data_IF_131463600427
#
_entry.id   IF_131463600427
#
_cell.length_a   1.000
_cell.length_b   1.000
_cell.length_c   1.000
_cell.angle_alpha   90.00
_cell.angle_beta   90.00
_cell.angle_gamma   90.00
#
_symmetry.space_group_name_H-M   'P 1'
#
loop_
_entity.id
_entity.type
_entity.pdbx_description
1 polymer ?
#
# COMPACT_ATOMS: atom_id res chain seq x y z
N UNK A 1 -11.13 19.16 -27.87
CA UNK A 1 -11.12 17.98 -26.70
C UNK A 1 -10.93 18.32 -25.63
N UNK A 2 -11.08 18.35 -24.61
CA UNK A 2 -10.80 19.10 -23.37
C UNK A 2 -10.04 18.11 -22.97
N UNK A 3 -8.89 18.27 -22.40
CA UNK A 3 -8.12 17.34 -22.09
C UNK A 3 -7.97 17.04 -20.46
N UNK A 4 -9.25 16.29 -19.75
CA UNK A 4 -9.57 16.29 -18.47
C UNK A 4 -8.53 15.98 -18.02
N UNK A 5 -7.79 17.09 -17.08
CA UNK A 5 -6.85 16.61 -16.35
C UNK A 5 -6.97 15.20 -15.19
N UNK A 6 -6.70 14.02 -15.06
CA UNK A 6 -7.38 13.02 -14.10
C UNK A 6 -7.34 13.63 -12.85
N UNK A 7 -8.36 13.38 -11.70
CA UNK A 7 -8.57 13.61 -9.92
C UNK A 7 -7.58 13.55 -9.75
N UNK A 8 -7.08 14.12 -8.92
CA UNK A 8 -5.42 14.54 -7.73
C UNK A 8 -6.03 13.10 -7.06
N UNK A 9 -7.32 13.12 -6.66
CA UNK A 9 -7.63 11.83 -5.24
C UNK A 9 -8.89 11.09 -6.24
N UNK A 10 -8.52 9.53 -5.83
CA UNK A 10 -9.65 8.74 -6.12
C UNK A 10 -10.88 9.04 -4.91
N UNK A 11 -10.64 9.60 -3.66
CA UNK A 11 -12.33 9.37 -2.72
C UNK A 11 -12.15 10.51 -2.32
N UNK A 12 -12.98 11.21 -2.39
CA UNK A 12 -13.53 12.30 -1.29
C UNK A 12 -13.67 12.15 0.35
N UNK A 13 -13.21 13.28 1.45
CA UNK A 13 -12.91 13.36 2.29
C UNK A 13 -14.73 12.41 2.94
N UNK A 14 -15.77 12.95 2.40
CA UNK A 14 -17.39 12.50 2.64
C UNK A 14 -17.38 11.20 2.52
N UNK A 15 -16.90 10.78 1.44
CA UNK A 15 -17.24 9.22 1.31
C UNK A 15 -16.31 8.30 1.99
N UNK A 16 -15.41 8.85 2.41
CA UNK A 16 -14.14 8.38 3.79
C UNK A 16 -14.97 7.98 5.17
N UNK A 17 -15.82 9.13 5.27
CA UNK A 17 -16.77 9.52 7.09
C UNK A 17 -17.85 8.95 6.57
N UNK A 18 -18.37 8.66 5.20
CA UNK A 18 -19.59 7.59 5.18
C UNK A 18 -18.87 6.17 5.45
N UNK A 19 -18.20 5.71 5.11
CA UNK A 19 -17.35 3.71 5.26
C UNK A 19 -16.74 3.86 6.84
N UNK A 20 -16.51 4.89 7.37
CA UNK A 20 -16.06 4.83 8.85
C UNK A 20 -16.24 6.10 9.67
N UNK A 21 -17.36 6.58 9.47
CA UNK A 21 -17.76 7.58 10.61
C UNK A 21 -16.69 8.59 10.75
N UNK A 22 -17.72 9.57 11.08
CA UNK A 22 -17.31 11.07 11.02
C UNK A 22 -16.62 11.28 12.49
N UNK A 23 -15.41 12.40 12.27
CA UNK A 23 -14.65 12.66 13.54
C UNK A 23 -13.18 12.06 13.70
N UNK A 24 -13.14 10.83 12.54
CA UNK A 24 -11.51 10.23 12.37
C UNK A 24 -10.52 11.06 12.25
N UNK A 25 -10.51 12.47 11.61
CA UNK A 25 -9.50 13.66 11.97
C UNK A 25 -9.79 14.91 11.15
N UNK A 26 -9.20 16.06 11.54
CA UNK A 26 -9.51 16.99 10.58
C UNK A 26 -9.98 17.08 8.93
N UNK A 27 -10.77 17.45 8.02
CA UNK A 27 -11.05 17.38 7.05
C UNK A 27 -9.95 17.75 6.02
N UNK A 28 -8.92 18.54 6.26
CA UNK A 28 -7.40 19.37 5.67
C UNK A 28 -6.49 18.06 5.95
N UNK A 29 -6.19 17.26 6.76
CA UNK A 29 -5.21 15.97 7.36
C UNK A 29 -6.38 14.75 6.65
N UNK A 30 -7.45 14.51 6.46
CA UNK A 30 -8.32 13.35 5.65
C UNK A 30 -7.86 13.90 4.40
N UNK A 31 -8.13 14.92 3.48
CA UNK A 31 -7.78 15.23 2.14
C UNK A 31 -6.70 15.18 1.73
N UNK A 32 -5.36 15.27 2.39
CA UNK A 32 -4.01 15.45 2.25
C UNK A 32 -3.64 13.70 2.44
N UNK A 33 -4.23 13.20 3.07
CA UNK A 33 -3.82 11.78 3.21
C UNK A 33 -4.54 10.78 1.95
N UNK A 34 -5.71 10.98 1.84
CA UNK A 34 -6.29 10.21 0.68
C UNK A 34 -5.65 10.53 -0.62
N UNK A 35 -5.04 12.44 -1.09
CA UNK A 35 -4.19 12.79 -1.90
C UNK A 35 -2.83 11.97 -2.37
N UNK A 36 -2.55 11.37 -0.99
CA UNK A 36 -0.94 10.84 -0.58
C UNK A 36 -1.60 9.59 -1.01
N UNK A 37 -2.04 8.46 -0.63
CA UNK A 37 -2.82 7.62 -0.24
C UNK A 37 -2.79 7.04 -1.75
N UNK A 38 -3.75 7.49 -2.69
CA UNK A 38 -4.10 8.05 -4.16
C UNK A 38 -2.67 8.05 -5.27
N UNK A 39 -1.53 8.47 -4.75
CA UNK A 39 -0.71 8.78 -5.13
C UNK A 39 0.21 7.40 -4.89
N UNK A 40 0.48 6.83 -3.78
CA UNK A 40 1.00 6.00 -3.39
C UNK A 40 0.29 4.51 -4.48
N UNK A 41 -0.94 4.44 -4.49
CA UNK A 41 -1.47 3.48 -5.63
C UNK A 41 -0.80 3.51 -6.77
N UNK A 42 -1.22 4.51 -7.35
CA UNK A 42 -0.82 5.38 -8.48
C UNK A 42 0.61 4.87 -9.29
N UNK A 43 1.71 5.14 -8.29
CA UNK A 43 3.04 5.34 -8.27
C UNK A 43 3.58 3.53 -8.41
N UNK A 44 3.20 3.15 -7.45
CA UNK A 44 3.09 1.29 -7.16
C UNK A 44 2.89 0.59 -8.41
N UNK A 45 1.49 0.72 -9.36
CA UNK A 45 1.09 0.43 -10.35
C UNK A 45 2.31 0.91 -11.42
N UNK A 46 2.40 2.34 -11.92
CA UNK A 46 3.41 2.24 -12.71
C UNK A 46 4.54 2.28 -12.17
N UNK A 47 5.33 1.52 -11.10
CA UNK A 47 6.35 0.53 -11.17
C UNK A 47 6.13 -0.85 -11.74
N UNK A 48 5.17 -1.07 -12.17
CA UNK A 48 4.93 -2.19 -12.72
C UNK A 48 4.60 -1.96 -14.47
N UNK A 49 4.14 -1.09 -14.95
CA UNK A 49 3.93 -0.37 -16.02
C UNK A 49 2.36 -0.30 -16.09
N UNK A 50 1.40 -0.32 -15.26
CA UNK A 50 0.30 0.19 -15.20
C UNK A 50 -0.03 1.40 -14.65
N UNK A 51 -1.24 2.02 -15.79
CA UNK A 51 -1.67 3.22 -15.41
C UNK A 51 -2.95 3.19 -14.79
N UNK A 52 -3.22 3.34 -13.39
CA UNK A 52 -4.24 3.55 -12.38
C UNK A 52 -5.69 3.99 -13.15
N UNK A 53 -5.76 5.33 -14.13
CA UNK A 53 -6.91 5.77 -14.36
C UNK A 53 -7.12 4.88 -15.84
N UNK A 54 -6.11 4.74 -16.77
CA UNK A 54 -6.53 4.03 -17.67
C UNK A 54 -7.14 2.22 -17.43
N UNK A 55 -6.73 1.63 -16.33
CA UNK A 55 -7.18 0.45 -15.61
C UNK A 55 -8.73 0.83 -15.20
N UNK A 56 -9.07 1.79 -14.18
CA UNK A 56 -10.56 2.10 -14.09
C UNK A 56 -11.41 2.35 -15.29
N UNK A 57 -10.66 3.74 -16.43
CA UNK A 57 -11.44 3.92 -17.62
C UNK A 57 -12.12 2.57 -18.49
N UNK A 58 -10.98 1.82 -18.70
CA UNK A 58 -11.19 0.90 -19.16
C UNK A 58 -12.10 -0.83 -18.26
N UNK A 59 -12.17 -0.38 -17.26
CA UNK A 59 -13.16 -1.09 -16.38
C UNK A 59 -12.16 -2.72 -16.20
N UNK A 60 -10.79 -2.49 -15.92
CA UNK A 60 -9.97 -3.72 -15.79
C UNK A 60 -10.13 -3.34 -13.92
N UNK A 61 -10.15 -2.48 -13.40
CA UNK A 61 -9.93 -2.64 -11.60
C UNK A 61 -11.97 -1.87 -11.58
N UNK A 62 -12.35 -2.42 -10.78
CA UNK A 62 -13.68 -1.68 -10.30
C UNK A 62 -13.20 -0.43 -9.80
N UNK A 63 -13.78 0.39 -9.76
CA UNK A 63 -13.47 2.07 -9.21
C UNK A 63 -13.90 1.74 -7.65
N UNK A 64 -15.11 1.41 -7.34
CA UNK A 64 -15.02 0.60 -6.15
C UNK A 64 -14.08 0.26 -5.18
N UNK A 65 -13.44 -0.89 -5.50
CA UNK A 65 -12.57 -1.66 -5.10
C UNK A 65 -11.46 -0.86 -5.33
N UNK A 66 -11.27 0.19 -6.05
CA UNK A 66 -9.90 1.12 -6.07
C UNK A 66 -10.06 1.96 -5.08
N UNK A 67 -11.19 2.75 -4.64
CA UNK A 67 -11.55 3.72 -3.70
C UNK A 67 -11.77 3.06 -2.60
N UNK A 68 -12.17 1.46 -1.91
CA UNK A 68 -12.03 0.80 -0.55
C UNK A 68 -10.29 0.60 -0.06
N UNK A 69 -9.68 0.62 -1.52
CA UNK A 69 -7.80 0.20 -1.12
C UNK A 69 -7.18 2.22 -0.85
N UNK A 70 -7.56 2.51 -1.14
CA UNK A 70 -7.28 3.80 -0.44
C UNK A 70 -8.06 4.21 1.04
N UNK A 71 -9.56 4.22 0.91
CA UNK A 71 -9.95 4.33 2.23
C UNK A 71 -9.40 3.42 3.42
N UNK A 72 -8.90 2.08 2.82
CA UNK A 72 -8.32 1.15 3.90
C UNK A 72 -6.53 1.52 4.53
N UNK A 73 -5.69 2.03 3.65
CA UNK A 73 -4.87 2.64 3.96
C UNK A 73 -5.01 3.65 4.43
N UNK A 74 -5.52 5.02 4.53
CA UNK A 74 -6.12 5.99 5.16
C UNK A 74 -6.40 5.29 6.72
N UNK A 75 -7.31 4.83 6.20
CA UNK A 75 -8.03 3.88 8.52
C UNK A 75 -6.87 3.15 9.25
N UNK A 76 -6.23 2.77 8.33
CA UNK A 76 -4.77 2.16 9.25
C UNK A 76 -3.88 3.73 9.34
N UNK A 77 -3.74 4.02 8.53
CA UNK A 77 -2.40 5.15 8.40
C UNK A 77 -2.80 6.19 10.54
N UNK A 78 -4.65 6.01 10.02
CA UNK A 78 -4.96 6.84 11.46
C UNK A 78 -5.09 6.20 12.51
N UNK A 79 -5.46 4.83 12.24
CA UNK A 79 -5.59 3.87 13.78
C UNK A 79 -4.31 4.07 14.37
N UNK A 80 -3.23 3.29 13.65
CA UNK A 80 -1.58 3.23 13.97
C UNK A 80 -1.25 4.59 14.24
N UNK A 81 -1.62 6.18 13.74
CA UNK A 81 -1.45 7.10 14.67
C UNK A 81 -2.02 7.65 15.79
N UNK A 82 -3.19 6.92 16.50
CA UNK A 82 -4.10 6.88 17.99
C UNK A 82 -3.61 5.97 18.74
N UNK A 83 -2.37 5.13 18.78
CA UNK A 83 -2.06 4.32 19.42
C UNK A 83 -2.77 3.52 19.83
N UNK A 84 -3.76 3.24 19.08
CA UNK A 84 -4.93 2.40 18.86
C UNK A 84 -4.65 0.83 17.93
N UNK A 85 -3.28 0.47 18.52
CA UNK A 85 -2.84 -0.74 17.84
C UNK A 85 -2.96 -1.30 18.49
N UNK A 86 -4.01 -2.51 18.29
CA UNK A 86 -4.59 -4.22 18.59
C UNK A 86 -4.74 -4.70 17.50
N UNK A 87 -3.82 -5.67 17.08
CA UNK A 87 -3.56 -6.41 16.08
C UNK A 87 -2.87 -5.84 14.75
N UNK A 88 -1.80 -6.16 14.21
CA UNK A 88 -1.16 -6.14 13.18
C UNK A 88 -2.32 -6.93 11.62
N UNK A 89 -3.08 -6.14 10.56
CA UNK A 89 -2.60 -6.92 9.37
C UNK A 89 -1.16 -6.90 8.83
N UNK A 90 -0.64 -7.90 8.57
CA UNK A 90 1.00 -8.44 8.02
C UNK A 90 1.41 -9.16 9.14
N UNK A 91 1.35 -9.76 9.79
CA UNK A 91 2.09 -10.15 10.98
C UNK A 91 2.94 -11.16 10.69
N UNK A 92 3.94 -10.75 10.73
CA UNK A 92 5.01 -11.86 10.26
C UNK A 92 5.89 -12.66 11.71
N UNK A 93 5.41 -13.79 11.64
CA UNK A 93 6.13 -14.30 13.31
C UNK A 93 7.04 -14.98 12.63
N UNK A 94 8.54 -14.53 13.37
CA UNK A 94 9.45 -15.51 13.06
C UNK A 94 10.22 -16.18 14.30
N UNK A 95 9.78 -17.41 14.21
CA UNK A 95 10.65 -17.95 16.05
C UNK A 95 11.73 -18.90 14.86
N UNK A 96 12.87 -18.69 15.17
CA UNK A 96 14.49 -19.45 15.00
C UNK A 96 14.56 -20.05 16.46
N UNK A 97 14.92 -21.31 16.74
CA UNK A 97 15.02 -21.93 17.64
C UNK A 97 16.76 -21.88 17.20
N UNK A 98 17.55 -21.44 18.08
CA UNK A 98 18.67 -21.27 18.11
C UNK A 98 19.34 -21.31 19.17
N UNK A 99 19.32 -22.23 20.37
CA UNK A 99 20.02 -21.77 21.47
C UNK A 99 19.61 -20.85 22.66
N UNK A 100 20.38 -20.55 23.73
CA UNK A 100 19.83 -19.71 24.92
C UNK A 100 20.04 -18.17 24.84
N UNK A 101 19.71 -18.24 23.34
CA UNK A 101 19.71 -16.39 23.04
C UNK A 101 18.71 -16.01 21.96
N UNK A 102 17.88 -15.80 22.17
CA UNK A 102 16.29 -15.45 20.98
C UNK A 102 16.61 -13.81 21.06
N UNK A 103 16.63 -13.45 19.78
CA UNK A 103 16.42 -11.70 19.70
C UNK A 103 16.00 -11.26 18.36
N UNK A 104 14.34 -11.23 18.38
CA UNK A 104 13.63 -10.59 17.53
C UNK A 104 13.21 -8.71 17.09
N UNK A 105 13.70 -8.68 16.31
CA UNK A 105 13.32 -7.37 15.86
C UNK A 105 12.82 -7.52 14.65
N UNK A 106 11.33 -6.78 14.68
CA UNK A 106 10.19 -6.59 13.94
C UNK A 106 10.42 -5.29 13.40
N UNK A 107 10.77 -4.75 11.76
CA UNK A 107 10.39 -4.21 11.37
C UNK A 107 8.89 -3.63 10.95
N UNK A 108 8.51 -2.72 12.04
CA UNK A 108 7.13 -2.56 11.43
C UNK A 108 7.06 -1.06 10.83
N UNK A 109 6.37 -0.50 9.74
CA UNK A 109 5.73 0.51 9.31
C UNK A 109 5.69 1.54 10.56
N UNK A 110 6.39 2.87 10.30
CA UNK A 110 6.52 3.97 11.23
C UNK A 110 4.95 3.90 11.71
N UNK A 111 4.78 4.56 12.57
CA UNK A 111 2.99 4.69 13.32
C UNK A 111 2.57 5.77 12.08
N UNK A 112 1.52 5.55 11.73
CA UNK A 112 0.82 6.45 10.95
C UNK A 112 1.08 6.64 9.58
N UNK A 113 1.93 5.75 8.89
CA UNK A 113 2.77 5.29 7.65
C UNK A 113 1.68 4.97 6.76
N UNK A 114 1.41 5.66 5.34
CA UNK A 114 0.45 5.10 4.59
C UNK A 114 1.30 3.46 3.57
N UNK A 115 0.93 2.64 3.52
CA UNK A 115 1.24 1.62 2.70
C UNK A 115 0.37 0.70 2.00
N UNK A 116 0.85 0.24 0.68
CA UNK A 116 0.39 -0.09 -0.36
C UNK A 116 0.82 -1.96 -0.01
N UNK A 117 -0.21 -2.55 0.31
CA UNK A 117 0.45 -4.18 0.76
C UNK A 117 -0.18 -4.99 -0.50
N UNK A 118 0.42 -5.98 -0.54
CA UNK A 118 0.03 -7.28 -1.49
C UNK A 118 -1.31 -7.57 -0.92
N UNK A 119 -2.31 -7.32 -0.48
CA UNK A 119 -3.23 -7.30 -0.15
C UNK A 119 -4.11 -6.67 -0.85
N UNK A 120 -3.83 -5.20 -1.01
CA UNK A 120 -4.49 -4.21 -1.42
C UNK A 120 -3.97 -4.30 -3.07
N UNK A 121 -2.87 -5.04 -3.72
CA UNK A 121 -2.69 -5.04 -4.60
C UNK A 121 -3.44 -6.77 -5.13
N UNK A 122 -3.51 -7.14 -4.52
CA UNK A 122 -4.77 -8.71 -4.88
C UNK A 122 -6.11 -8.51 -4.83
N UNK A 123 -6.97 -7.17 -3.93
CA UNK A 123 -7.93 -7.41 -4.00
C UNK A 123 -8.47 -6.32 -5.31
N UNK A 124 -7.13 -5.59 -5.76
CA UNK A 124 -6.99 -4.83 -7.27
C UNK A 124 -7.65 -6.17 -8.52
N UNK A 125 -7.45 -7.10 -8.35
CA UNK A 125 -7.02 -8.38 -9.44
C UNK A 125 -5.66 -8.46 -10.10
N UNK A 126 -4.72 -7.42 -9.37
CA UNK A 126 -3.43 -7.62 -10.49
C UNK A 126 -2.51 -8.57 -10.00
N UNK A 127 -1.88 -9.19 -10.83
CA UNK A 127 -1.15 -10.51 -10.80
C UNK A 127 -0.14 -10.05 -9.76
N UNK A 128 0.44 -11.28 -9.02
CA UNK A 128 1.85 -11.19 -8.00
C UNK A 128 2.63 -10.63 -8.82
N UNK A 129 3.68 -9.81 -7.70
CA UNK A 129 5.11 -9.72 -8.61
C UNK A 129 6.01 -10.74 -8.23
N UNK A 130 5.93 -11.63 -9.43
CA UNK A 130 6.99 -12.87 -9.77
C UNK A 130 8.25 -12.36 -10.08
N UNK A 131 8.77 -11.49 -9.20
CA UNK A 131 10.16 -11.03 -9.26
C UNK A 131 11.30 -12.36 -8.99
N UNK A 132 11.42 -13.32 -9.63
CA UNK A 132 12.58 -14.07 -9.09
C UNK A 132 13.82 -13.43 -9.52
N UNK A 133 14.05 -12.65 -8.90
CA UNK A 133 15.47 -12.32 -8.97
C UNK A 133 16.59 -13.61 -8.83
N UNK A 134 16.87 -14.06 -9.70
CA UNK A 134 17.56 -14.58 -10.37
C UNK A 134 19.25 -14.46 -9.70
N UNK A 135 19.69 -14.33 -9.32
CA UNK A 135 21.88 -14.20 -8.61
C UNK A 135 21.88 -15.09 -9.17
N UNK A 136 22.80 -14.79 -10.11
CA UNK A 136 23.87 -15.38 -11.32
C UNK A 136 25.31 -15.48 -10.00
N UNK A 137 25.58 -16.70 -9.42
CA UNK A 137 25.95 -16.21 -8.34
C UNK A 137 27.68 -16.70 -8.81
N UNK A 138 27.47 -17.10 -10.06
CA UNK A 138 29.25 -17.91 -11.24
C UNK A 138 29.78 -17.04 -11.56
N UNK A 139 29.67 -15.42 -11.41
CA UNK A 139 30.45 -14.20 -11.90
C UNK A 139 31.82 -14.09 -11.34
N UNK A 140 31.81 -14.28 -9.79
CA UNK A 140 33.41 -14.04 -8.92
C UNK A 140 34.17 -14.78 -9.17
N UNK A 141 34.38 -16.34 -9.81
CA UNK A 141 35.32 -16.93 -9.67
C UNK A 141 36.44 -17.10 -10.81
N UNK A 142 36.55 -16.28 -11.83
CA UNK A 142 37.33 -16.38 -12.75
C UNK A 142 38.88 -15.62 -13.11
N UNK A 143 38.82 -14.92 -11.55
CA UNK A 143 39.77 -13.53 -11.79
C UNK A 143 40.82 -13.82 -10.89
N UNK A 144 41.10 -15.00 -10.04
CA UNK A 144 42.18 -15.20 -9.49
C UNK A 144 43.27 -16.46 -10.06
N UNK A 145 44.15 -15.68 -11.15
CA UNK A 145 45.51 -16.21 -11.71
C UNK A 145 46.49 -15.83 -11.01
#
# INVERSE_FOLDING_TARGET
MSEENPPETLVAPKEYEAAYGEGSADTNTLTALLAKATRIVRDELAADGYDLWDLLNKGKIRTDTAKDVVIDMVAYALRSSNGAFDAPFGAAQASMTGGPYSQSATFTAPVGSLSFTKVHRRRLGLPRLSRAFEVDLLTDREDQS
#
